data_IF_456936088324
#
_entry.id   IF_456936088324
#
_cell.length_a   1.000
_cell.length_b   1.000
_cell.length_c   1.000
_cell.angle_alpha   90.00
_cell.angle_beta   90.00
_cell.angle_gamma   90.00
#
_symmetry.space_group_name_H-M   'P 1'
#
loop_
_entity.id
_entity.type
_entity.pdbx_description
1 polymer ?
#
# COMPACT_ATOMS: atom_id res chain seq x y z
N UNK A 1 4.58 17.92 9.90
CA UNK A 1 3.46 17.42 10.22
C UNK A 1 3.49 18.00 12.37
N UNK A 2 4.94 16.80 12.40
CA UNK A 2 4.58 17.09 14.16
C UNK A 2 5.77 18.23 14.45
N UNK A 3 7.38 17.99 13.16
CA UNK A 3 7.29 19.39 13.55
C UNK A 3 7.10 20.65 12.52
N UNK A 4 6.71 21.77 13.49
CA UNK A 4 6.16 22.84 12.30
C UNK A 4 4.62 23.32 13.03
N UNK A 5 3.76 22.14 12.64
CA UNK A 5 2.52 22.22 13.61
C UNK A 5 2.28 22.21 14.42
N UNK A 6 2.84 21.65 15.37
CA UNK A 6 2.80 21.22 16.95
C UNK A 6 2.24 19.84 16.91
N UNK A 7 1.53 19.07 16.01
CA UNK A 7 0.97 17.54 15.95
C UNK A 7 1.83 16.84 16.93
N UNK A 8 1.01 16.17 18.09
CA UNK A 8 2.02 14.82 18.40
C UNK A 8 1.48 13.62 17.66
N UNK A 9 2.60 13.51 16.72
CA UNK A 9 2.68 12.11 16.23
C UNK A 9 3.45 10.90 16.43
N UNK A 10 2.44 9.98 16.37
CA UNK A 10 3.01 8.18 16.39
C UNK A 10 2.94 7.82 15.08
N UNK A 11 4.60 7.14 14.67
CA UNK A 11 4.24 6.35 13.43
C UNK A 11 4.48 5.00 14.12
N UNK A 12 4.04 3.52 13.63
CA UNK A 12 3.83 2.45 13.40
C UNK A 12 4.21 1.37 12.52
N UNK A 13 5.48 1.12 12.71
CA UNK A 13 6.19 0.02 11.52
C UNK A 13 6.67 -0.92 11.52
N UNK A 14 6.39 -1.93 11.13
CA UNK A 14 7.15 -2.99 11.45
C UNK A 14 8.22 -3.74 10.84
N UNK A 15 9.32 -2.96 9.99
CA UNK A 15 10.57 -3.18 10.13
C UNK A 15 11.10 -2.10 10.52
N UNK A 16 12.12 -2.53 11.03
CA UNK A 16 13.04 -2.07 12.40
C UNK A 16 14.45 -0.76 11.55
N UNK A 17 14.42 -1.63 10.58
CA UNK A 17 15.30 -0.56 9.56
C UNK A 17 14.27 0.69 9.15
N UNK A 18 13.31 0.68 8.74
CA UNK A 18 12.98 1.71 8.48
C UNK A 18 12.52 2.53 9.48
N UNK A 19 11.97 2.44 10.87
CA UNK A 19 12.26 3.18 11.72
C UNK A 19 13.46 3.63 12.60
N UNK A 20 14.57 3.33 11.96
CA UNK A 20 15.82 3.87 12.27
C UNK A 20 16.22 4.83 11.54
N UNK A 21 15.76 4.50 10.11
CA UNK A 21 16.21 5.60 9.41
C UNK A 21 15.03 6.83 9.30
N UNK A 22 13.60 6.44 9.88
CA UNK A 22 12.96 7.67 10.41
C UNK A 22 13.53 8.55 11.31
N UNK A 23 13.97 8.13 12.27
CA UNK A 23 14.57 8.61 13.45
C UNK A 23 15.89 9.43 13.20
N UNK A 24 16.25 8.93 12.37
CA UNK A 24 17.44 9.32 11.57
C UNK A 24 17.54 11.13 10.74
N UNK A 25 15.96 10.77 10.34
CA UNK A 25 15.59 11.89 9.61
C UNK A 25 15.32 13.00 10.06
N UNK A 26 14.40 12.70 11.27
CA UNK A 26 14.32 13.63 12.44
C UNK A 26 15.62 13.97 12.83
N UNK A 27 16.39 13.34 13.08
CA UNK A 27 17.61 14.29 13.94
C UNK A 27 17.87 15.02 13.13
N UNK A 28 18.07 14.78 11.82
CA UNK A 28 19.01 15.73 10.64
C UNK A 28 18.24 16.67 10.50
N UNK A 29 16.79 16.71 10.66
CA UNK A 29 15.96 18.00 10.44
C UNK A 29 15.90 19.03 11.50
N UNK A 30 16.53 18.10 12.60
CA UNK A 30 16.49 18.72 13.23
C UNK A 30 17.54 19.92 14.11
N UNK A 31 19.02 19.31 13.59
CA UNK A 31 19.66 19.94 12.97
C UNK A 31 19.87 20.42 12.08
N UNK A 32 19.27 20.67 11.14
CA UNK A 32 19.20 21.63 9.79
C UNK A 32 18.31 22.81 9.98
N UNK A 33 17.21 22.80 10.77
CA UNK A 33 16.30 23.86 11.47
C UNK A 33 17.04 24.53 12.53
N UNK A 34 17.80 23.85 13.54
CA UNK A 34 18.57 24.94 14.20
C UNK A 34 19.64 25.16 14.13
N UNK A 35 20.38 24.73 12.41
CA UNK A 35 21.36 25.49 11.66
C UNK A 35 20.70 27.16 11.34
N UNK A 36 19.56 26.95 10.74
CA UNK A 36 18.91 27.57 10.14
C UNK A 36 18.54 28.83 11.02
N UNK A 37 17.86 28.44 12.14
CA UNK A 37 17.97 29.40 13.25
C UNK A 37 18.62 30.38 13.75
N UNK A 38 20.08 29.70 13.55
CA UNK A 38 21.13 30.46 13.81
C UNK A 38 21.91 31.54 12.99
N UNK A 39 21.01 31.17 11.54
CA UNK A 39 21.80 31.59 10.68
C UNK A 39 20.85 33.56 10.44
N UNK A 40 19.24 32.93 10.82
CA UNK A 40 17.98 33.83 10.55
C UNK A 40 17.75 34.54 12.39
N UNK A 41 18.67 35.25 12.92
CA UNK A 41 18.25 36.53 14.14
C UNK A 41 17.07 36.70 14.48
N UNK A 42 15.90 36.67 13.93
CA UNK A 42 14.80 37.19 13.62
C UNK A 42 13.23 36.56 13.39
N UNK A 43 13.51 35.03 13.39
CA UNK A 43 11.92 34.20 13.04
C UNK A 43 11.52 34.01 14.46
N UNK A 44 10.39 34.51 14.93
CA UNK A 44 9.56 34.16 16.11
C UNK A 44 9.71 32.27 16.65
N UNK A 45 9.24 32.24 17.65
CA UNK A 45 9.99 31.19 18.47
C UNK A 45 8.93 30.25 18.02
N UNK A 46 9.14 29.15 16.85
CA UNK A 46 7.94 28.11 16.59
C UNK A 46 7.16 27.55 17.83
N UNK A 47 5.88 26.76 17.74
CA UNK A 47 5.45 26.33 18.80
C UNK A 47 6.04 25.18 19.32
N UNK A 48 5.31 24.64 20.20
CA UNK A 48 5.99 22.96 20.79
C UNK A 48 6.50 22.46 19.79
N UNK A 49 7.72 21.82 19.36
CA UNK A 49 8.26 20.93 18.68
C UNK A 49 7.75 19.65 19.47
N UNK A 50 7.51 18.84 19.40
CA UNK A 50 7.08 17.32 19.58
C UNK A 50 7.80 16.65 18.78
N UNK A 51 8.80 15.55 18.84
CA UNK A 51 9.62 15.02 17.85
C UNK A 51 8.35 13.81 17.61
N UNK A 52 8.69 13.40 16.26
CA UNK A 52 7.83 11.84 16.25
C UNK A 52 8.10 10.49 17.08
N UNK A 53 7.00 9.99 17.69
CA UNK A 53 7.02 9.07 18.05
C UNK A 53 7.25 7.44 17.30
N UNK A 54 8.26 6.89 17.01
CA UNK A 54 8.25 5.80 16.10
C UNK A 54 8.43 4.63 16.93
N UNK A 55 7.32 3.34 16.64
CA UNK A 55 6.92 2.04 17.61
C UNK A 55 6.84 1.15 16.36
N UNK A 56 8.43 0.34 16.65
CA UNK A 56 8.52 -0.97 15.61
C UNK A 56 7.48 -1.68 16.08
N UNK A 57 6.44 -2.03 15.23
CA UNK A 57 5.30 -3.01 15.07
C UNK A 57 4.70 -3.56 14.26
N UNK A 58 4.05 -4.86 13.82
CA UNK A 58 3.33 -5.48 12.77
C UNK A 58 2.48 -4.78 13.24
N UNK A 59 1.04 -4.53 12.56
CA UNK A 59 -0.02 -3.85 12.52
C UNK A 59 -1.53 -4.91 12.37
N UNK A 60 -1.68 -5.72 13.11
CA UNK A 60 -2.92 -6.83 12.31
C UNK A 60 -4.10 -6.34 12.42
N UNK A 61 -4.83 -6.32 11.76
CA UNK A 61 -6.46 -5.30 11.32
C UNK A 61 -6.74 -5.76 12.67
N UNK A 62 -7.34 -6.99 13.27
CA UNK A 62 -7.79 -7.29 14.57
C UNK A 62 -7.41 -6.56 15.57
N UNK A 63 -5.92 -5.98 15.57
CA UNK A 63 -5.17 -5.66 16.69
C UNK A 63 -5.21 -4.42 16.65
N UNK A 64 -5.34 -3.28 15.44
CA UNK A 64 -5.59 -2.11 15.67
C UNK A 64 -6.14 -1.21 16.43
N UNK A 65 -7.48 -1.94 16.83
CA UNK A 65 -8.20 -1.02 17.20
C UNK A 65 -7.81 -1.25 19.39
N UNK A 66 -8.04 -2.09 19.50
CA UNK A 66 -7.65 -2.56 20.98
C UNK A 66 -6.23 -2.45 21.20
N UNK A 67 -5.26 -2.40 21.02
CA UNK A 67 -3.79 -2.19 21.37
C UNK A 67 -3.22 -1.16 20.81
N UNK A 68 -3.68 -0.71 19.91
CA UNK A 68 -2.87 0.79 19.27
C UNK A 68 -3.63 2.09 19.74
N UNK A 69 -4.84 2.19 19.09
CA UNK A 69 -6.23 3.37 19.11
C UNK A 69 -6.78 3.70 20.71
N UNK A 70 -7.21 2.34 21.12
CA UNK A 70 -7.63 2.80 22.77
C UNK A 70 -6.74 3.05 23.39
N UNK A 71 -6.24 3.10 23.76
CA UNK A 71 -4.62 3.93 24.47
C UNK A 71 -4.77 5.27 24.41
N UNK A 72 -4.57 5.74 23.18
CA UNK A 72 -4.88 7.38 22.60
C UNK A 72 -5.96 8.00 22.97
N UNK A 73 -6.82 6.97 22.81
CA UNK A 73 -8.34 7.66 22.88
C UNK A 73 -8.59 8.27 24.44
N UNK A 74 -8.11 7.56 25.18
CA UNK A 74 -8.95 7.36 26.45
C UNK A 74 -7.70 7.64 27.69
N UNK A 75 -6.78 8.85 26.74
CA UNK A 75 -5.66 9.74 27.40
C UNK A 75 -6.88 10.64 28.69
N UNK A 76 -6.23 10.65 29.68
CA UNK A 76 -6.79 11.48 30.85
C UNK A 76 -7.14 13.14 30.82
N UNK A 77 -6.46 13.92 29.85
CA UNK A 77 -6.86 15.13 29.47
C UNK A 77 -8.04 15.31 28.55
N UNK A 78 -9.31 14.35 28.62
CA UNK A 78 -10.02 14.63 27.39
C UNK A 78 -9.80 15.05 26.13
N UNK A 79 -11.11 14.47 25.02
CA UNK A 79 -10.82 15.06 23.55
C UNK A 79 -10.10 14.80 22.86
N UNK A 80 -9.44 14.06 22.83
CA UNK A 80 -8.16 13.75 22.01
C UNK A 80 -8.98 13.71 20.49
N UNK A 81 -8.80 14.62 19.50
CA UNK A 81 -8.52 14.53 18.11
C UNK A 81 -7.56 14.09 17.59
N UNK A 82 -7.95 13.10 16.80
CA UNK A 82 -7.05 11.91 15.93
C UNK A 82 -7.52 11.81 14.67
N UNK A 83 -6.01 11.88 13.68
CA UNK A 83 -6.07 11.87 12.49
C UNK A 83 -5.60 10.50 12.11
N UNK A 84 -6.68 9.77 11.63
CA UNK A 84 -5.94 8.30 11.20
C UNK A 84 -4.82 8.18 9.98
N UNK A 85 -3.58 7.94 9.68
CA UNK A 85 -3.02 8.23 8.69
C UNK A 85 -2.41 6.82 8.48
N UNK A 86 -3.13 6.15 6.96
CA UNK A 86 -2.70 4.62 6.47
C UNK A 86 -1.89 4.94 5.35
N UNK A 87 -0.31 4.79 5.46
CA UNK A 87 0.42 4.85 4.28
C UNK A 87 1.02 3.44 4.10
N UNK A 88 0.29 2.99 2.53
CA UNK A 88 0.71 1.51 2.57
C UNK A 88 -0.30 0.63 3.53
N UNK A 89 -1.94 0.89 3.41
CA UNK A 89 -2.34 0.16 4.27
C UNK A 89 -2.76 -1.17 3.40
N UNK A 90 -2.76 -2.19 3.88
CA UNK A 90 -2.63 -3.45 3.40
C UNK A 90 -3.64 -4.09 3.39
N UNK A 91 -4.43 -4.80 2.10
CA UNK A 91 -5.56 -5.52 2.42
C UNK A 91 -6.50 -5.09 3.69
N UNK A 92 -7.07 -6.41 4.53
CA UNK A 92 -7.68 -5.73 5.69
C UNK A 92 -6.99 -4.66 6.55
N UNK A 93 -5.98 -4.71 6.84
CA UNK A 93 -6.03 -3.22 7.53
C UNK A 93 -6.07 -1.85 7.07
N UNK A 94 -6.40 -1.34 5.54
CA UNK A 94 -7.09 -0.36 5.19
C UNK A 94 -8.35 -0.45 5.75
N UNK A 95 -9.37 -1.95 5.78
CA UNK A 95 -10.77 -2.39 6.20
C UNK A 95 -10.85 -1.60 7.41
N UNK A 96 -9.99 -1.95 8.49
CA UNK A 96 -9.80 -1.75 10.19
C UNK A 96 -9.53 0.12 10.20
N UNK A 97 -8.60 0.36 9.58
CA UNK A 97 -8.65 1.87 9.61
C UNK A 97 -10.01 2.80 9.53
N UNK A 98 -10.96 2.18 8.26
CA UNK A 98 -11.89 2.57 7.53
C UNK A 98 -13.13 2.42 8.49
N UNK A 99 -13.43 1.05 9.35
CA UNK A 99 -14.12 0.91 10.50
C UNK A 99 -13.78 1.95 11.42
N UNK A 100 -12.97 1.80 11.89
CA UNK A 100 -12.20 2.52 12.93
C UNK A 100 -12.99 4.06 12.75
N UNK A 101 -12.20 4.69 12.09
CA UNK A 101 -12.90 5.69 11.43
C UNK A 101 -14.32 5.96 12.14
N UNK A 102 -15.46 5.38 11.41
CA UNK A 102 -16.53 5.35 11.45
C UNK A 102 -16.99 5.20 12.76
N UNK A 103 -16.66 4.03 13.41
CA UNK A 103 -17.25 4.09 14.72
C UNK A 103 -16.29 4.69 15.94
N UNK A 104 -15.01 5.33 15.75
CA UNK A 104 -14.40 5.99 17.04
C UNK A 104 -14.77 7.23 16.68
N UNK A 105 -15.37 8.22 17.52
CA UNK A 105 -15.70 9.29 17.99
C UNK A 105 -14.47 10.42 17.79
N UNK A 106 -13.47 10.34 18.90
CA UNK A 106 -11.91 10.50 18.91
C UNK A 106 -11.03 10.84 17.43
N UNK A 107 -11.22 9.93 16.63
CA UNK A 107 -11.11 10.00 15.09
C UNK A 107 -11.88 10.85 14.30
N UNK A 108 -11.63 12.17 13.95
CA UNK A 108 -12.45 13.08 13.49
C UNK A 108 -11.90 13.16 11.70
N UNK A 109 -10.77 12.66 11.55
CA UNK A 109 -10.11 12.56 10.17
C UNK A 109 -9.26 11.64 10.14
N UNK A 110 -9.20 10.75 8.46
CA UNK A 110 -8.55 9.73 7.97
C UNK A 110 -7.69 9.95 6.51
N UNK A 111 -6.66 10.07 6.19
CA UNK A 111 -6.07 9.77 5.04
C UNK A 111 -5.55 8.24 5.29
N UNK A 112 -5.99 7.42 4.03
CA UNK A 112 -5.50 6.48 3.69
C UNK A 112 -5.14 6.20 2.27
N UNK A 113 -4.13 5.41 1.87
CA UNK A 113 -3.61 4.92 0.62
C UNK A 113 -3.41 3.14 0.24
N UNK A 114 -4.31 2.82 -0.04
CA UNK A 114 -4.55 1.24 -0.19
C UNK A 114 -2.85 0.72 -0.90
N UNK A 115 -2.47 -0.57 -1.03
CA UNK A 115 -1.45 -1.06 -1.63
C UNK A 115 -1.13 -2.65 -1.85
N UNK A 116 -2.18 -3.07 -0.94
CA UNK A 116 -2.25 -5.07 -1.68
C UNK A 116 -3.78 -5.41 -1.61
N UNK A 117 -4.24 -5.53 -2.63
CA UNK A 117 -6.15 -5.45 -2.77
C UNK A 117 -5.89 -7.10 -2.44
N UNK A 118 -4.92 -7.68 -2.66
CA UNK A 118 -5.11 -9.14 -2.92
C UNK A 118 -5.20 -10.19 -1.58
N UNK A 119 -4.71 -8.89 -0.61
CA UNK A 119 -4.86 -9.63 1.13
C UNK A 119 -5.95 -8.83 1.62
N UNK A 120 -6.97 -8.46 0.79
CA UNK A 120 -8.24 -7.98 1.00
C UNK A 120 -9.14 -9.75 1.57
N UNK A 121 -10.07 -9.92 2.94
CA UNK A 121 -10.93 -11.08 2.65
C UNK A 121 -11.90 -10.96 1.68
N UNK A 122 -12.90 -12.13 1.88
CA UNK A 122 -13.75 -12.19 0.72
C UNK A 122 -14.38 -13.40 1.41
N UNK A 123 -15.27 -13.26 2.44
CA UNK A 123 -16.42 -12.10 2.61
C UNK A 123 -15.59 -10.94 3.61
N UNK A 124 -16.04 -9.57 3.59
CA UNK A 124 -15.74 -8.59 4.94
C UNK A 124 -14.54 -7.85 4.43
N UNK A 125 -13.75 -7.88 3.15
CA UNK A 125 -12.55 -6.88 2.44
C UNK A 125 -12.91 -6.02 1.50
N UNK A 126 -13.98 -7.06 0.91
CA UNK A 126 -14.35 -5.68 -0.23
C UNK A 126 -15.89 -7.01 -0.90
N UNK A 127 -16.70 -6.50 -1.36
CA UNK A 127 -17.31 -4.72 -1.51
C UNK A 127 -17.07 -4.37 0.55
N UNK A 128 -17.20 -3.07 0.46
CA UNK A 128 -18.29 -2.70 2.46
C UNK A 128 -18.98 -1.56 1.57
N UNK A 129 -19.10 -1.13 0.49
CA UNK A 129 -20.23 0.39 0.31
C UNK A 129 -21.44 -0.53 0.15
N UNK A 130 -22.68 -0.09 0.68
CA UNK A 130 -23.62 -1.03 0.00
C UNK A 130 -24.59 -0.90 -1.43
N UNK A 131 -24.02 0.35 -2.36
CA UNK A 131 -24.18 0.31 -3.52
C UNK A 131 -22.94 -0.41 -4.40
N UNK A 132 -22.01 -0.61 -3.98
CA UNK A 132 -21.07 -1.68 -4.81
C UNK A 132 -21.57 -3.15 -4.58
N UNK A 133 -21.74 -3.56 -3.41
CA UNK A 133 -22.53 -4.43 -2.96
C UNK A 133 -23.72 -5.40 -3.91
N UNK A 134 -24.25 -4.18 -4.15
CA UNK A 134 -25.82 -4.30 -4.86
C UNK A 134 -25.82 -4.63 -6.50
N UNK A 135 -24.38 -4.27 -7.03
CA UNK A 135 -23.85 -4.25 -8.63
C UNK A 135 -24.30 -6.19 -8.68
N UNK A 136 -24.50 -6.27 -9.64
CA UNK A 136 -24.31 -7.66 -10.30
C UNK A 136 -22.59 -8.20 -11.09
N UNK A 137 -22.56 -8.91 -10.45
CA UNK A 137 -21.34 -9.10 -10.49
C UNK A 137 -19.81 -8.50 -9.65
N UNK A 138 -20.51 -7.80 -9.13
CA UNK A 138 -19.30 -6.82 -8.20
C UNK A 138 -18.16 -8.01 -7.84
N UNK A 139 -17.89 -9.21 -7.84
CA UNK A 139 -17.05 -10.38 -7.25
C UNK A 139 -15.49 -9.73 -7.76
N UNK A 140 -14.23 -9.43 -7.17
CA UNK A 140 -13.50 -9.34 -7.86
C UNK A 140 -12.48 -10.68 -7.19
N UNK A 141 -12.15 -11.76 -7.91
CA UNK A 141 -10.84 -12.68 -8.13
C UNK A 141 -9.88 -12.04 -7.54
N UNK A 142 -8.80 -12.87 -6.76
CA UNK A 142 -7.52 -13.19 -6.25
C UNK A 142 -6.84 -12.05 -7.53
N UNK A 143 -6.86 -12.83 -8.85
CA UNK A 143 -6.11 -12.38 -9.64
C UNK A 143 -6.57 -10.84 -10.01
N UNK A 144 -7.85 -10.57 -10.25
CA UNK A 144 -7.77 -8.58 -11.03
C UNK A 144 -7.28 -8.09 -9.35
N UNK A 145 -7.80 -8.56 -7.98
CA UNK A 145 -7.24 -7.37 -6.95
C UNK A 145 -5.71 -7.27 -6.74
N UNK A 146 -4.50 -8.59 -7.20
CA UNK A 146 -3.32 -8.64 -7.12
C UNK A 146 -2.80 -7.89 -8.65
N UNK A 147 -3.42 -8.27 -9.76
CA UNK A 147 -3.45 -7.12 -10.98
C UNK A 147 -3.64 -5.54 -10.77
N UNK A 148 -4.47 -5.39 -10.12
CA UNK A 148 -4.67 -3.74 -9.35
C UNK A 148 -3.54 -3.34 -8.20
N UNK A 149 -2.42 -4.36 -8.07
CA UNK A 149 -1.08 -3.83 -7.97
C UNK A 149 -0.15 -3.67 -8.75
N UNK A 150 -0.31 -3.62 -9.68
CA UNK A 150 0.79 -3.39 -10.45
C UNK A 150 1.02 -1.74 -11.29
N UNK A 151 2.34 -1.45 -11.46
CA UNK A 151 2.29 -0.22 -12.17
C UNK A 151 2.48 -0.04 -13.02
N UNK A 152 1.36 0.74 -14.03
CA UNK A 152 1.25 0.47 -15.60
C UNK A 152 2.80 1.56 -16.51
N UNK A 153 2.90 2.55 -15.43
CA UNK A 153 3.85 3.62 -16.06
C UNK A 153 5.25 2.54 -16.25
N UNK A 154 5.30 2.08 -14.82
CA UNK A 154 6.75 1.34 -15.01
C UNK A 154 7.00 0.44 -16.16
N UNK A 155 6.22 -0.18 -16.19
CA UNK A 155 6.20 -1.86 -17.49
C UNK A 155 6.00 -0.34 -18.97
N UNK A 156 5.27 0.41 -19.00
CA UNK A 156 5.22 1.18 -20.43
C UNK A 156 6.38 1.33 -20.77
N UNK A 157 7.35 2.10 -19.70
CA UNK A 157 8.76 2.57 -20.18
C UNK A 157 9.44 1.11 -20.55
N UNK A 158 9.30 -0.13 -20.39
CA UNK A 158 10.21 -1.25 -20.24
C UNK A 158 9.39 -1.53 -21.69
N UNK A 159 8.29 -1.68 -22.16
CA UNK A 159 8.32 -1.65 -23.38
C UNK A 159 8.60 -0.79 -24.73
N UNK A 160 8.48 0.35 -24.02
CA UNK A 160 9.17 1.07 -25.51
C UNK A 160 10.57 1.27 -25.32
N UNK A 161 11.07 0.63 -24.20
CA UNK A 161 12.83 0.33 -24.41
C UNK A 161 13.01 -0.89 -25.20
N UNK A 162 12.07 -1.89 -24.94
CA UNK A 162 12.13 -3.50 -25.50
C UNK A 162 13.37 -3.82 -24.61
N UNK A 163 13.45 -4.25 -23.54
CA UNK A 163 13.89 -3.96 -22.66
C UNK A 163 14.36 -5.42 -22.46
N UNK A 164 15.03 -6.07 -22.13
CA UNK A 164 15.27 -7.54 -21.45
C UNK A 164 14.73 -8.34 -20.37
N UNK A 165 14.35 -6.89 -19.83
CA UNK A 165 13.47 -7.33 -18.30
C UNK A 165 11.59 -7.96 -18.94
N UNK A 166 11.55 -7.65 -20.01
CA UNK A 166 10.08 -8.44 -20.59
C UNK A 166 10.14 -9.74 -20.13
N UNK A 167 11.32 -10.83 -20.15
CA UNK A 167 10.95 -11.72 -20.04
C UNK A 167 11.00 -12.79 -19.13
N UNK A 168 10.55 -11.98 -17.99
CA UNK A 168 10.88 -11.91 -16.82
C UNK A 168 9.50 -12.59 -16.63
N UNK A 169 8.57 -12.30 -17.13
CA UNK A 169 7.10 -12.70 -17.13
C UNK A 169 6.88 -13.93 -17.72
N UNK A 170 7.48 -14.33 -18.73
CA UNK A 170 7.45 -15.67 -19.45
C UNK A 170 8.48 -16.42 -18.43
N UNK A 171 9.55 -16.14 -18.39
CA UNK A 171 9.86 -17.24 -17.08
C UNK A 171 9.47 -17.30 -15.75
N UNK A 172 8.60 -16.79 -15.41
CA UNK A 172 7.95 -16.86 -13.91
C UNK A 172 6.70 -17.44 -14.35
N UNK A 173 6.34 -17.51 -15.57
CA UNK A 173 5.10 -18.39 -16.47
C UNK A 173 5.77 -20.13 -16.41
N UNK A 174 6.82 -19.99 -17.03
CA UNK A 174 7.34 -21.52 -17.09
C UNK A 174 7.57 -21.93 -15.46
N UNK A 175 8.40 -21.16 -15.00
CA UNK A 175 8.70 -21.75 -13.09
C UNK A 175 7.30 -22.09 -12.68
N UNK A 176 6.30 -21.51 -12.65
CA UNK A 176 4.62 -21.88 -12.29
C UNK A 176 4.17 -23.16 -12.78
N UNK A 177 4.22 -23.39 -14.25
CA UNK A 177 4.17 -24.46 -14.90
C UNK A 177 4.75 -25.76 -14.26
N UNK A 178 5.84 -25.41 -14.04
CA UNK A 178 6.72 -26.77 -12.84
C UNK A 178 6.70 -26.82 -11.74
N UNK A 179 6.18 -26.13 -11.41
CA UNK A 179 5.76 -25.42 -9.58
C UNK A 179 4.61 -26.69 -9.36
N UNK A 180 3.44 -26.12 -10.41
CA UNK A 180 2.18 -27.14 -10.25
C UNK A 180 2.53 -28.54 -11.29
N UNK A 181 3.47 -29.03 -11.92
CA UNK A 181 3.46 -30.14 -11.83
C UNK A 181 4.61 -31.26 -11.18
N UNK A 182 5.58 -30.25 -10.32
CA UNK A 182 5.98 -31.28 -9.03
C UNK A 182 5.38 -31.32 -7.72
N UNK A 183 4.45 -30.27 -7.65
CA UNK A 183 3.56 -29.99 -6.17
C UNK A 183 2.24 -29.34 -6.71
N UNK A 184 1.33 -30.10 -7.34
CA UNK A 184 -0.03 -29.62 -7.80
C UNK A 184 -0.84 -28.58 -6.39
N UNK A 185 -0.49 -29.47 -5.29
CA UNK A 185 -1.33 -28.78 -3.69
C UNK A 185 -0.46 -26.82 -3.60
N UNK A 186 0.92 -26.69 -4.11
CA UNK A 186 1.91 -26.02 -3.53
C UNK A 186 0.87 -24.50 -4.86
N UNK A 187 -0.13 -23.97 -4.33
CA UNK A 187 -0.37 -22.72 -5.08
C UNK A 187 -0.18 -21.30 -4.66
N UNK A 188 0.55 -20.55 -5.74
CA UNK A 188 0.78 -19.44 -5.16
C UNK A 188 2.06 -19.29 -3.82
N UNK A 189 3.12 -19.69 -4.08
CA UNK A 189 4.31 -20.04 -3.13
C UNK A 189 5.47 -18.69 -2.67
N UNK A 190 4.47 -17.29 -3.21
CA UNK A 190 5.07 -16.08 -3.68
C UNK A 190 7.04 -16.29 -3.40
N UNK A 191 6.94 -16.83 -4.58
CA UNK A 191 8.29 -16.86 -4.99
C UNK A 191 8.93 -15.56 -5.57
N UNK A 192 10.28 -15.02 -4.50
CA UNK A 192 10.77 -13.78 -4.26
C UNK A 192 11.19 -13.74 -5.43
N UNK A 193 11.57 -12.50 -6.56
CA UNK A 193 12.55 -11.80 -7.71
C UNK A 193 13.80 -12.61 -7.31
N UNK A 194 14.09 -12.55 -8.76
CA UNK A 194 15.36 -13.12 -9.02
C UNK A 194 16.03 -12.21 -9.43
N UNK A 195 17.35 -11.59 -9.08
CA UNK A 195 17.99 -10.14 -9.68
C UNK A 195 18.43 -11.10 -11.41
N UNK A 196 18.87 -10.25 -11.85
CA UNK A 196 19.11 -9.67 -12.82
C UNK A 196 18.84 -11.40 -14.15
N UNK A 197 17.19 -11.09 -13.73
CA UNK A 197 16.78 -12.24 -14.70
C UNK A 197 16.77 -12.50 -16.28
N UNK A 198 17.18 -11.07 -17.56
CA UNK A 198 17.83 -11.05 -18.40
C UNK A 198 19.12 -11.48 -18.62
N UNK A 199 19.88 -11.91 -17.57
CA UNK A 199 21.51 -12.41 -17.97
C UNK A 199 21.29 -14.39 -17.67
N UNK A 200 19.79 -14.72 -17.34
CA UNK A 200 19.96 -15.99 -16.73
C UNK A 200 19.26 -16.66 -18.42
N UNK A 201 19.54 -17.99 -17.93
CA UNK A 201 19.16 -19.23 -19.09
C UNK A 201 17.20 -19.30 -19.18
N UNK A 202 16.40 -19.78 -19.06
CA UNK A 202 15.68 -20.43 -18.49
C UNK A 202 15.36 -21.01 -17.42
N UNK A 203 15.99 -22.30 -18.06
CA UNK A 203 16.32 -23.11 -16.97
C UNK A 203 16.73 -23.21 -15.31
N UNK A 204 18.15 -21.74 -15.86
CA UNK A 204 18.64 -21.39 -14.64
C UNK A 204 17.96 -20.80 -14.02
N UNK A 205 16.78 -20.09 -14.02
CA UNK A 205 16.08 -19.33 -13.84
C UNK A 205 14.69 -20.00 -13.01
N UNK A 206 14.46 -21.15 -13.60
CA UNK A 206 13.38 -22.38 -12.88
C UNK A 206 13.63 -22.94 -11.81
N UNK A 207 15.25 -23.50 -11.92
CA UNK A 207 15.88 -24.12 -11.13
C UNK A 207 15.98 -23.25 -9.58
N UNK A 208 16.39 -22.17 -10.17
CA UNK A 208 16.72 -21.17 -8.65
C UNK A 208 14.84 -20.64 -8.50
N UNK A 209 14.30 -20.79 -8.97
CA UNK A 209 12.83 -20.47 -8.59
C UNK A 209 11.87 -21.78 -8.04
N UNK A 210 12.63 -22.77 -7.97
CA UNK A 210 12.69 -24.47 -7.05
C UNK A 210 12.92 -23.97 -6.13
N UNK A 211 14.08 -24.11 -5.81
CA UNK A 211 14.56 -23.65 -4.50
C UNK A 211 14.24 -22.13 -3.66
N UNK A 212 14.03 -21.59 -3.87
CA UNK A 212 12.82 -20.62 -3.63
C UNK A 212 11.72 -20.83 -2.99
N UNK A 213 10.88 -21.90 -3.69
CA UNK A 213 9.75 -22.87 -3.24
C UNK A 213 9.80 -23.69 -2.52
N UNK A 214 11.23 -23.74 -1.38
CA UNK A 214 11.39 -25.04 -0.96
C UNK A 214 11.11 -26.65 -2.26
N UNK A 215 11.34 -26.63 -3.15
CA UNK A 215 11.51 -27.56 -4.54
C UNK A 215 12.76 -27.52 -4.52
N UNK A 216 12.80 -29.26 -5.33
CA UNK A 216 14.23 -29.25 -5.60
C UNK A 216 14.64 -28.88 -7.00
N UNK A 217 15.70 -28.30 -6.75
CA UNK A 217 16.08 -27.28 -8.44
C UNK A 217 16.29 -28.45 -9.24
N UNK A 218 17.05 -29.63 -9.03
CA UNK A 218 17.47 -30.59 -10.04
C UNK A 218 16.26 -31.65 -10.34
N UNK A 219 15.26 -31.15 -10.42
CA UNK A 219 13.79 -32.24 -11.09
C UNK A 219 14.40 -32.26 -12.22
N UNK A 220 13.78 -33.14 -13.18
CA UNK A 220 13.79 -33.49 -14.64
C UNK A 220 13.07 -32.72 -15.20
N UNK A 221 13.64 -31.41 -15.69
CA UNK A 221 13.04 -30.57 -16.41
C UNK A 221 12.77 -30.61 -18.27
N UNK A 222 11.84 -30.78 -18.88
CA UNK A 222 11.80 -30.86 -20.37
C UNK A 222 12.51 -29.38 -20.47
N UNK A 223 13.81 -29.70 -21.38
CA UNK A 223 13.95 -28.44 -22.18
C UNK A 223 13.24 -27.97 -23.45
N UNK A 224 12.92 -28.93 -24.44
CA UNK A 224 11.81 -28.75 -25.17
C UNK A 224 10.74 -27.95 -24.66
N UNK A 225 10.03 -28.21 -23.70
CA UNK A 225 8.93 -27.80 -23.08
C UNK A 225 9.25 -25.91 -22.25
N UNK A 226 10.20 -26.32 -21.75
CA UNK A 226 10.65 -25.20 -21.53
C UNK A 226 10.90 -24.13 -22.53
N UNK A 227 11.98 -24.46 -23.76
CA UNK A 227 11.61 -23.70 -24.76
C UNK A 227 10.57 -23.31 -25.69
N UNK A 228 9.82 -24.36 -25.70
CA UNK A 228 8.39 -23.72 -26.21
C UNK A 228 7.62 -22.92 -25.30
N UNK A 229 7.39 -22.80 -24.41
CA UNK A 229 7.21 -21.37 -22.98
C UNK A 229 7.94 -20.47 -23.40
N UNK A 230 9.29 -20.63 -23.59
CA UNK A 230 9.70 -19.29 -24.01
C UNK A 230 9.29 -18.79 -25.66
N UNK A 231 9.52 -19.88 -26.17
CA UNK A 231 8.58 -19.19 -27.93
C UNK A 231 7.35 -18.47 -27.60
N UNK A 232 6.75 -18.36 -26.35
CA UNK A 232 5.31 -17.79 -26.01
C UNK A 232 5.92 -16.32 -25.77
N UNK A 233 6.89 -16.24 -25.32
CA UNK A 233 7.66 -14.79 -24.86
C UNK A 233 6.75 -13.44 -25.64
N UNK A 234 6.48 -13.33 -26.57
CA UNK A 234 5.70 -12.03 -26.89
C UNK A 234 3.98 -12.03 -26.96
N UNK A 235 3.45 -13.64 -26.29
CA UNK A 235 2.50 -13.87 -26.11
C UNK A 235 1.94 -13.40 -24.63
N UNK A 236 2.83 -14.17 -23.69
CA UNK A 236 3.20 -13.47 -22.47
C UNK A 236 3.19 -11.74 -22.36
N UNK A 237 3.78 -11.17 -23.15
CA UNK A 237 3.87 -9.40 -23.08
C UNK A 237 2.82 -8.69 -23.07
N UNK A 238 1.84 -9.92 -24.64
CA UNK A 238 1.14 -8.91 -25.07
C UNK A 238 -0.49 -9.33 -23.75
N UNK A 239 -0.21 -10.43 -23.54
CA UNK A 239 -1.34 -10.77 -22.35
C UNK A 239 -1.07 -9.98 -20.78
N UNK A 240 0.34 -9.89 -20.68
CA UNK A 240 0.12 -9.00 -19.27
C UNK A 240 0.08 -7.76 -19.71
N UNK A 241 0.11 -6.99 -20.93
CA UNK A 241 0.12 -5.62 -21.32
C UNK A 241 -1.85 -5.11 -20.99
N UNK A 242 -2.26 -6.43 -21.91
CA UNK A 242 -4.08 -6.06 -21.40
C UNK A 242 -4.02 -6.28 -19.89
N UNK A 243 -3.65 -7.50 -19.16
CA UNK A 243 -3.83 -7.26 -17.71
C UNK A 243 -3.90 -5.52 -17.30
N UNK A 244 -2.62 -5.13 -17.72
CA UNK A 244 -2.02 -3.84 -16.98
C UNK A 244 -2.59 -2.64 -17.40
N UNK A 245 -3.68 -2.49 -18.59
CA UNK A 245 -4.29 -1.47 -19.03
C UNK A 245 -5.63 -1.71 -17.99
N UNK A 246 -6.30 -2.91 -17.54
CA UNK A 246 -7.13 -3.03 -16.60
C UNK A 246 -6.73 -3.03 -15.00
N UNK A 247 -5.41 -3.05 -14.80
CA UNK A 247 -5.32 -2.70 -13.21
C UNK A 247 -5.63 -1.63 -12.76
N UNK A 248 -5.67 -0.34 -13.35
CA UNK A 248 -6.44 1.01 -12.66
C UNK A 248 -7.45 0.58 -12.66
N UNK A 249 -8.69 0.32 -13.57
CA UNK A 249 -10.07 -0.07 -13.72
C UNK A 249 -10.39 -0.69 -11.95
N UNK A 250 -9.69 -2.01 -11.87
CA UNK A 250 -9.87 -2.62 -10.64
C UNK A 250 -9.51 -1.81 -9.39
N UNK A 251 -8.72 -1.01 -9.65
CA UNK A 251 -8.22 -0.19 -8.37
C UNK A 251 -9.18 0.77 -8.29
N UNK A 252 -9.64 1.60 -9.21
CA UNK A 252 -10.32 2.84 -8.97
C UNK A 252 -11.60 1.81 -8.49
N UNK A 253 -12.66 0.91 -9.04
CA UNK A 253 -13.37 0.22 -8.58
C UNK A 253 -12.89 0.12 -7.29
N UNK A 254 -12.11 -0.13 -6.62
CA UNK A 254 -11.91 -0.88 -5.27
C UNK A 254 -11.64 0.63 -4.13
N UNK A 255 -11.44 1.75 -4.85
CA UNK A 255 -11.40 2.85 -4.21
C UNK A 255 -12.73 3.77 -4.34
N UNK A 256 -13.25 3.57 -5.09
CA UNK A 256 -14.82 3.96 -4.62
C UNK A 256 -15.80 3.07 -4.26
N UNK A 257 -15.29 1.90 -4.31
CA UNK A 257 -16.43 1.21 -2.92
C UNK A 257 -15.79 1.54 -1.81
N UNK A 258 -14.72 1.98 -1.20
CA UNK A 258 -14.45 2.79 -0.18
C UNK A 258 -14.84 3.99 0.10
N UNK A 259 -14.89 5.02 -0.80
CA UNK A 259 -15.39 6.18 -1.20
C UNK A 259 -16.72 5.91 -0.83
N UNK A 260 -17.65 5.55 -1.29
CA UNK A 260 -18.79 5.24 -1.63
C UNK A 260 -19.20 4.81 -0.03
N UNK A 261 -18.59 3.75 0.77
CA UNK A 261 -18.62 2.94 2.19
C UNK A 261 -18.82 4.54 3.50
N UNK A 262 -17.89 5.38 2.64
CA UNK A 262 -17.75 6.34 3.71
C UNK A 262 -18.72 7.33 3.55
N UNK A 263 -19.02 7.75 2.62
CA UNK A 263 -20.25 8.64 2.01
C UNK A 263 -21.57 8.29 2.38
N UNK A 264 -22.18 6.45 2.47
CA UNK A 264 -22.97 6.05 3.20
C UNK A 264 -23.37 6.09 4.34
N UNK A 265 -22.37 6.33 5.29
CA UNK A 265 -22.20 6.81 6.61
C UNK A 265 -22.42 8.11 6.63
N UNK A 266 -22.66 8.98 5.81
CA UNK A 266 -22.86 10.94 6.43
C UNK A 266 -21.41 11.63 6.26
N UNK A 267 -20.28 10.69 5.62
CA UNK A 267 -18.52 11.86 6.35
C UNK A 267 -18.43 12.21 4.82
N UNK A 268 -17.86 13.02 4.97
CA UNK A 268 -17.03 13.83 3.96
C UNK A 268 -16.02 12.98 3.36
N UNK A 269 -16.01 12.55 2.02
CA UNK A 269 -15.15 11.68 1.72
C UNK A 269 -14.24 12.15 0.12
N UNK A 270 -13.59 12.12 -0.07
CA UNK A 270 -12.96 12.41 -1.48
C UNK A 270 -11.31 11.05 -1.77
N UNK A 271 -11.19 11.05 -3.21
CA UNK A 271 -10.27 10.49 -3.69
C UNK A 271 -9.32 11.46 -3.98
N UNK A 272 -8.27 12.16 -3.98
CA UNK A 272 -7.15 12.81 -3.92
C UNK A 272 -6.19 11.92 -4.72
N UNK A 273 -5.40 12.52 -5.76
CA UNK A 273 -3.94 12.28 -7.11
C UNK A 273 -3.04 13.30 -5.75
N UNK A 274 -2.26 12.70 -4.68
CA UNK A 274 -1.34 13.29 -3.98
C UNK A 274 0.28 13.13 -4.73
N UNK A 275 -0.01 12.45 -5.73
CA UNK A 275 1.41 12.13 -5.97
C UNK A 275 1.38 12.10 -7.77
N UNK A 276 2.17 12.25 -8.32
CA UNK A 276 2.63 11.72 -9.75
C UNK A 276 2.88 10.00 -10.12
N UNK A 277 2.03 9.43 -10.74
CA UNK A 277 2.16 8.05 -10.78
C UNK A 277 4.11 7.77 -11.43
N UNK A 278 4.44 8.15 -11.56
CA UNK A 278 5.69 7.69 -12.01
C UNK A 278 6.56 8.31 -11.26
N UNK A 279 6.22 8.45 -9.60
CA UNK A 279 7.11 8.59 -8.33
C UNK A 279 6.66 7.60 -7.34
N UNK A 280 5.53 7.51 -7.87
CA UNK A 280 4.67 6.24 -6.66
C UNK A 280 3.26 5.77 -7.31
N UNK A 281 3.71 4.37 -7.78
CA UNK A 281 2.31 4.08 -8.68
C UNK A 281 1.05 4.15 -7.35
N UNK A 282 0.86 4.16 -6.34
CA UNK A 282 0.20 4.25 -5.30
C UNK A 282 0.11 5.96 -4.78
N UNK A 283 -0.58 6.32 -6.04
CA UNK A 283 -0.92 8.16 -5.96
C UNK A 283 -2.06 8.70 -5.77
N UNK A 284 -3.56 8.12 -5.45
CA UNK A 284 -4.63 7.79 -4.45
C UNK A 284 -4.81 7.85 -3.50
N UNK A 285 -5.06 8.90 -2.71
CA UNK A 285 -5.26 8.86 -1.67
C UNK A 285 -6.72 9.23 -1.10
N UNK A 286 -7.31 8.55 -0.40
CA UNK A 286 -8.76 8.26 0.09
C UNK A 286 -8.65 9.77 1.70
N UNK A 287 -9.16 10.32 1.56
CA UNK A 287 -9.31 11.29 2.87
C UNK A 287 -10.36 11.70 2.90
N UNK A 288 -11.18 11.25 4.69
CA UNK A 288 -12.39 11.76 4.65
C UNK A 288 -12.28 12.08 6.16
N UNK A 289 -13.45 13.01 6.61
CA UNK A 289 -13.65 13.57 8.04
C UNK A 289 -15.15 13.80 8.43
N UNK A 290 -14.88 13.70 9.51
CA UNK A 290 -16.73 13.55 10.10
C UNK A 290 -17.33 14.77 9.94
N UNK A 291 -16.84 16.01 9.84
CA UNK A 291 -17.24 17.28 9.65
C UNK A 291 -16.91 17.74 8.54
N UNK A 292 -18.02 19.06 7.83
CA UNK A 292 -17.07 19.96 7.27
C UNK A 292 -15.48 20.38 7.37
N UNK A 293 -14.43 20.11 6.64
CA UNK A 293 -13.14 20.81 7.23
C UNK A 293 -13.34 22.34 7.42
N UNK A 294 -14.16 23.06 6.07
CA UNK A 294 -14.79 24.63 6.85
C UNK A 294 -14.82 24.62 8.57
N UNK A 295 -15.55 23.81 8.82
CA UNK A 295 -16.53 24.07 10.25
C UNK A 295 -14.87 24.17 10.99
N UNK A 296 -14.33 22.56 11.00
CA UNK A 296 -13.24 22.60 11.75
C UNK A 296 -12.45 23.16 11.92
N UNK A 297 -12.13 24.14 11.22
CA UNK A 297 -10.93 25.32 11.00
C UNK A 297 -11.15 26.93 12.23
N UNK A 298 -12.99 26.62 11.59
CA UNK A 298 -13.50 27.86 12.58
C UNK A 298 -13.03 28.15 13.67
N UNK A 299 -12.87 26.97 14.39
CA UNK A 299 -13.38 26.32 16.04
C UNK A 299 -11.41 26.64 16.60
N UNK A 300 -10.34 26.05 15.03
CA UNK A 300 -9.73 26.54 16.01
C UNK A 300 -8.89 27.81 15.98
N UNK A 301 -9.65 28.52 14.89
CA UNK A 301 -9.34 30.30 14.72
C UNK A 301 -9.85 30.83 16.07
N UNK A 302 -10.91 30.23 16.35
CA UNK A 302 -11.87 31.03 18.12
C UNK A 302 -10.82 30.29 19.06
N UNK A 303 -9.94 29.34 19.30
CA UNK A 303 -8.88 29.59 20.55
C UNK A 303 -7.86 29.75 20.89
N UNK A 304 -7.45 31.27 19.97
CA UNK A 304 -6.74 31.92 20.04
C UNK A 304 -7.19 33.27 20.54
N UNK A 305 -8.31 33.45 21.22
CA UNK A 305 -8.57 34.79 21.34
C UNK A 305 -8.45 35.35 22.62
#
# INVERSE_FOLDING_TARGET
MSLGLGLKVKSIEGDRRLVERARRLDRELLLALEKARKRTAQVAPPGPRCSPQHVVRWVEPAALCDELLLPLEHSPRGGARLLLTGLHACGDLSVALLRHFCCCPEVVALASVGCCYMKLSDPGGYPLSQWVAALPGCELSYRLREGACHALEEYAGRLQSAGPGLRSHCYRAALETVIRRAQPTLRRPGVQGIPRVHELKIEEYVQRGLQRVGLDPQLPLSLAALQAQQAQENRVVAFFSLALLLAPLVETLILLDRLLHLQEQGFHAELLPIFSPELSPRNLALVATKRPLGQAFSVLETEDG
#
